data_IF_063708787691
#
_entry.id   IF_063708787691
#
_cell.length_a   1.000
_cell.length_b   1.000
_cell.length_c   1.000
_cell.angle_alpha   90.00
_cell.angle_beta   90.00
_cell.angle_gamma   90.00
#
_symmetry.space_group_name_H-M   'P 1'
#
loop_
_entity.id
_entity.type
_entity.pdbx_description
1 polymer ?
#
# COMPACT_ATOMS: atom_id res chain seq x y z
N UNK A 1 6.62 14.25 6.57
CA UNK A 1 5.42 14.19 5.64
C UNK A 1 4.52 13.65 6.41
N UNK A 2 3.06 14.31 6.73
CA UNK A 2 2.34 13.60 6.79
C UNK A 2 1.19 11.90 5.79
N UNK A 3 1.13 10.81 6.27
CA UNK A 3 1.02 10.16 5.70
C UNK A 3 -0.80 10.45 5.14
N UNK A 4 -1.30 11.31 5.96
CA UNK A 4 -2.72 11.86 5.71
C UNK A 4 -3.08 12.20 4.12
N UNK A 5 -2.30 13.29 4.08
CA UNK A 5 -1.92 13.77 2.57
C UNK A 5 -1.64 13.09 1.14
N UNK A 6 -0.85 11.73 1.07
CA UNK A 6 -0.24 11.60 0.37
C UNK A 6 -1.38 10.60 -0.69
N UNK A 7 -1.79 10.52 -2.05
CA UNK A 7 -2.41 9.81 -2.37
C UNK A 7 -1.84 8.88 -3.33
N UNK A 8 -0.81 9.25 -3.77
CA UNK A 8 0.31 7.97 -4.65
C UNK A 8 1.27 7.58 -3.56
N UNK A 9 1.37 5.65 -3.71
CA UNK A 9 2.74 5.17 -3.74
C UNK A 9 3.76 4.98 -4.53
N UNK A 10 4.92 5.72 -4.44
CA UNK A 10 6.30 4.98 -5.63
C UNK A 10 6.84 4.01 -4.46
N UNK A 11 7.15 2.69 -5.26
CA UNK A 11 8.04 2.22 -4.66
C UNK A 11 8.64 1.21 -5.91
N UNK A 12 9.74 1.27 -5.28
CA UNK A 12 11.40 0.55 -6.51
C UNK A 12 11.85 -0.84 -5.99
N UNK A 13 11.89 -1.48 -7.07
CA UNK A 13 12.43 -2.48 -6.90
C UNK A 13 13.42 -2.78 -7.72
N UNK A 14 14.53 -3.13 -7.35
CA UNK A 14 16.14 -3.71 -8.23
C UNK A 14 15.62 -4.98 -8.77
N UNK A 15 15.71 -5.11 -10.03
CA UNK A 15 15.45 -6.59 -10.19
C UNK A 15 16.40 -7.26 -10.99
N UNK A 16 17.22 -6.56 -11.41
CA UNK A 16 18.39 -7.56 -12.01
C UNK A 16 19.81 -6.28 -12.15
N UNK A 17 20.88 -6.81 -11.81
CA UNK A 17 21.87 -5.98 -13.05
C UNK A 17 22.72 -6.91 -13.89
N UNK A 18 22.68 -6.70 -14.81
CA UNK A 18 23.89 -7.50 -15.77
C UNK A 18 25.46 -7.13 -15.77
N UNK A 19 26.46 -8.21 -16.30
CA UNK A 19 27.56 -7.75 -16.49
C UNK A 19 28.13 -6.97 -16.97
N UNK A 20 27.36 -6.28 -17.72
CA UNK A 20 27.70 -4.76 -18.59
C UNK A 20 27.26 -3.43 -17.64
N UNK A 21 27.20 -3.70 -16.53
CA UNK A 21 26.33 -2.60 -15.68
C UNK A 21 24.57 -2.42 -15.91
N UNK A 22 24.01 -2.64 -16.23
CA UNK A 22 22.74 -2.51 -16.56
C UNK A 22 21.82 -2.89 -15.78
N UNK A 23 21.54 -1.96 -14.76
CA UNK A 23 20.53 -1.86 -13.66
C UNK A 23 18.69 -2.02 -14.54
N UNK A 24 18.64 -2.86 -14.46
CA UNK A 24 16.50 -2.99 -15.04
C UNK A 24 16.15 -3.06 -13.07
N UNK A 25 15.39 -1.54 -13.70
CA UNK A 25 14.22 -1.26 -12.29
C UNK A 25 12.75 -1.47 -12.51
N UNK A 26 12.11 -2.09 -11.50
CA UNK A 26 10.77 -2.29 -12.23
C UNK A 26 10.28 -0.76 -11.01
N UNK A 27 9.55 0.14 -11.45
CA UNK A 27 8.71 1.46 -10.50
C UNK A 27 7.22 1.33 -10.30
N UNK A 28 6.93 1.03 -9.56
CA UNK A 28 5.77 0.80 -8.88
C UNK A 28 5.31 1.41 -8.26
N UNK A 29 4.27 2.59 -9.38
CA UNK A 29 3.22 3.60 -8.95
C UNK A 29 1.79 3.37 -8.89
N UNK A 30 1.52 3.71 -7.51
CA UNK A 30 -0.07 3.18 -7.06
C UNK A 30 -1.00 3.97 -6.68
N UNK A 31 -2.25 4.39 -7.01
CA UNK A 31 -2.97 5.43 -6.57
C UNK A 31 -3.37 4.87 -5.10
N UNK A 32 -3.90 5.33 -4.02
CA UNK A 32 -4.14 4.55 -2.79
C UNK A 32 -5.71 4.83 -2.94
N UNK A 33 -6.18 3.81 -3.01
CA UNK A 33 -7.81 3.28 -2.60
C UNK A 33 -8.79 4.15 -3.21
N UNK A 34 -8.25 4.76 -4.09
CA UNK A 34 -9.13 5.64 -4.98
C UNK A 34 -9.47 5.11 -6.20
N UNK A 35 -10.46 5.94 -7.46
CA UNK A 35 -10.92 5.77 -8.18
C UNK A 35 -9.64 6.42 -9.23
N UNK A 36 -9.07 5.04 -10.12
CA UNK A 36 -8.36 6.14 -11.06
C UNK A 36 -8.89 6.61 -11.86
N UNK A 37 -10.59 6.42 -12.20
CA UNK A 37 -10.98 7.57 -13.36
C UNK A 37 -12.05 9.02 -13.34
N UNK A 38 -11.49 9.27 -12.09
CA UNK A 38 -11.96 9.91 -11.07
C UNK A 38 -10.44 11.41 -10.77
N UNK A 39 -11.15 12.58 -11.16
CA UNK A 39 -10.02 13.44 -10.56
C UNK A 39 -9.64 13.41 -9.13
N UNK A 40 -8.41 13.60 -8.64
CA UNK A 40 -8.05 13.67 -6.71
C UNK A 40 -7.44 15.00 -6.38
N UNK A 41 -8.19 15.18 -5.30
CA UNK A 41 -8.02 16.36 -4.61
C UNK A 41 -7.05 16.51 -3.94
N UNK A 42 -5.90 17.27 -3.93
CA UNK A 42 -4.69 17.59 -3.35
C UNK A 42 -4.35 18.85 -2.75
N UNK A 43 -3.79 19.00 -1.60
CA UNK A 43 -2.99 19.76 -1.46
C UNK A 43 -1.75 20.65 -1.81
N UNK A 44 -1.02 19.75 -2.67
CA UNK A 44 0.06 20.18 -3.88
C UNK A 44 0.19 20.74 -4.73
N UNK A 45 -1.07 20.92 -5.23
CA UNK A 45 -0.89 21.71 -6.60
C UNK A 45 -1.96 23.20 -6.27
N UNK A 46 -1.53 24.20 -6.68
CA UNK A 46 -2.25 25.67 -6.40
C UNK A 46 -3.96 25.93 -6.97
N UNK A 47 -3.94 24.87 -8.32
CA UNK A 47 -5.87 24.46 -8.17
C UNK A 47 -6.35 22.77 -7.56
N UNK A 48 -5.72 22.42 -6.57
CA UNK A 48 -5.91 21.70 -5.67
C UNK A 48 -6.69 20.73 -6.08
N UNK A 49 -5.96 19.92 -7.31
CA UNK A 49 -6.50 19.28 -8.14
C UNK A 49 -5.78 18.49 -9.38
N UNK A 50 -5.24 17.26 -9.12
CA UNK A 50 -4.39 15.95 -10.10
C UNK A 50 -5.58 15.47 -11.25
N UNK A 51 -4.67 15.41 -11.84
CA UNK A 51 -5.68 15.11 -13.66
C UNK A 51 -5.68 13.63 -12.66
N UNK A 52 -6.54 12.83 -14.19
CA UNK A 52 -7.52 11.13 -13.84
C UNK A 52 -6.03 10.72 -14.03
N UNK A 53 -5.97 9.70 -12.76
CA UNK A 53 -5.12 8.36 -12.82
C UNK A 53 -4.76 7.99 -13.63
N UNK A 54 -5.65 7.57 -14.80
CA UNK A 54 -5.16 7.09 -16.20
C UNK A 54 -4.87 7.91 -17.12
N UNK A 55 -5.19 9.46 -17.38
CA UNK A 55 -4.20 10.41 -17.85
C UNK A 55 -2.64 10.48 -17.61
N UNK A 56 -2.30 10.33 -16.41
CA UNK A 56 -1.06 10.28 -16.03
C UNK A 56 0.07 10.00 -16.91
N UNK A 57 0.98 10.48 -16.87
CA UNK A 57 2.74 10.35 -17.71
C UNK A 57 3.39 10.66 -16.46
N UNK A 58 3.86 9.69 -15.47
CA UNK A 58 4.47 9.76 -14.69
C UNK A 58 6.10 10.14 -15.40
N UNK A 59 7.33 10.98 -14.57
CA UNK A 59 8.22 11.68 -15.20
C UNK A 59 8.80 11.11 -14.13
N UNK A 60 9.90 10.03 -14.05
CA UNK A 60 10.71 9.92 -13.03
C UNK A 60 12.52 9.74 -13.54
N UNK A 61 12.91 10.74 -12.24
CA UNK A 61 14.32 11.22 -11.95
C UNK A 61 15.12 10.08 -11.37
N UNK A 62 15.96 9.53 -11.83
CA UNK A 62 16.82 8.33 -11.05
C UNK A 62 17.77 9.31 -10.42
N UNK A 63 18.45 9.27 -9.14
CA UNK A 63 19.28 9.03 -8.69
C UNK A 63 20.25 8.26 -7.79
N UNK A 64 21.87 8.11 -8.28
CA UNK A 64 22.17 7.49 -7.55
C UNK A 64 23.21 8.13 -6.64
N UNK A 65 24.26 7.32 -5.05
CA UNK A 65 24.42 7.95 -3.97
C UNK A 65 25.54 6.56 -4.02
N UNK A 66 26.50 6.75 -3.89
CA UNK A 66 27.58 5.96 -3.30
C UNK A 66 28.08 5.86 -2.06
N UNK A 67 27.56 7.02 -1.40
CA UNK A 67 27.86 7.19 0.04
C UNK A 67 26.65 6.15 1.04
N UNK A 68 27.79 5.20 1.36
CA UNK A 68 26.67 4.57 2.64
C UNK A 68 25.99 5.18 4.14
N UNK A 69 26.83 6.13 4.53
CA UNK A 69 26.70 6.86 5.64
C UNK A 69 25.63 8.28 5.34
N UNK A 70 24.97 8.19 4.58
CA UNK A 70 23.93 9.02 3.97
C UNK A 70 23.09 9.08 3.08
N UNK A 71 21.60 9.72 3.09
CA UNK A 71 20.45 9.20 2.49
C UNK A 71 20.37 9.78 1.02
N UNK A 72 20.58 8.56 -0.16
CA UNK A 72 20.26 8.92 -0.93
C UNK A 72 19.62 10.99 -1.42
N UNK A 73 19.80 11.79 -2.13
CA UNK A 73 18.77 12.51 -2.67
C UNK A 73 18.68 14.01 -1.54
N UNK A 74 19.99 13.66 -0.77
CA UNK A 74 20.19 15.10 0.43
C UNK A 74 21.35 15.61 -0.50
N UNK A 75 22.31 15.02 -0.96
CA UNK A 75 23.93 15.40 -1.42
C UNK A 75 23.50 16.13 -2.77
N UNK A 76 24.72 17.45 -2.74
CA UNK A 76 25.16 17.48 -4.01
C UNK A 76 26.24 16.85 -5.28
N UNK A 77 26.21 15.51 -4.78
CA UNK A 77 27.17 14.92 -5.62
C UNK A 77 26.80 13.84 -5.84
N UNK A 78 25.06 13.58 -5.28
CA UNK A 78 24.50 12.77 -6.06
C UNK A 78 24.24 12.72 -8.08
N UNK A 79 24.59 11.65 -8.58
CA UNK A 79 24.48 11.26 -9.85
C UNK A 79 23.24 11.16 -10.74
N UNK A 80 22.60 12.33 -11.47
CA UNK A 80 21.10 11.94 -12.26
C UNK A 80 21.71 11.32 -13.26
N UNK A 81 20.76 10.05 -13.26
CA UNK A 81 20.94 9.65 -14.88
C UNK A 81 19.93 9.46 -15.25
N UNK A 82 20.22 9.88 -16.43
CA UNK A 82 18.92 9.41 -17.82
C UNK A 82 18.78 8.33 -17.95
N UNK A 83 17.37 7.98 -17.86
CA UNK A 83 17.08 6.51 -18.07
C UNK A 83 17.37 6.04 -19.86
N UNK A 84 17.87 4.89 -19.57
CA UNK A 84 18.61 4.43 -21.53
C UNK A 84 17.36 3.90 -21.82
N UNK A 85 16.46 3.51 -21.50
CA UNK A 85 15.00 3.08 -22.14
C UNK A 85 13.82 3.83 -21.71
N UNK A 86 13.38 4.52 -22.99
CA UNK A 86 12.10 5.19 -22.76
C UNK A 86 11.44 4.65 -22.09
N UNK A 87 10.42 5.33 -21.24
CA UNK A 87 9.36 5.27 -20.61
C UNK A 87 7.96 4.63 -21.92
N UNK A 88 7.64 3.10 -21.31
CA UNK A 88 6.47 3.11 -22.36
C UNK A 88 5.60 3.31 -21.39
N UNK A 89 4.35 3.89 -22.50
CA UNK A 89 3.16 4.22 -21.12
C UNK A 89 1.91 3.65 -22.45
N UNK A 90 0.84 2.42 -21.38
CA UNK A 90 -0.02 2.10 -21.98
C UNK A 90 -1.06 3.24 -22.50
N UNK A 91 -1.68 2.81 -23.56
CA UNK A 91 -2.50 3.42 -24.13
C UNK A 91 -4.05 2.89 -23.83
N UNK A 92 -4.50 2.00 -23.16
CA UNK A 92 -5.86 1.09 -23.11
C UNK A 92 -5.90 1.37 -21.15
N UNK A 93 -4.91 2.08 -20.63
CA UNK A 93 -5.31 2.14 -19.33
C UNK A 93 -6.69 2.56 -19.09
N UNK A 94 -7.10 3.54 -19.71
CA UNK A 94 -8.76 3.84 -19.60
C UNK A 94 -9.70 2.93 -19.64
N UNK A 95 -9.50 1.95 -20.54
CA UNK A 95 -10.35 1.07 -21.20
C UNK A 95 -10.00 -0.10 -20.12
N UNK A 96 -9.21 -0.44 -19.64
CA UNK A 96 -9.22 -1.43 -18.71
C UNK A 96 -9.89 -0.97 -17.34
N UNK A 97 -10.07 -0.09 -17.07
CA UNK A 97 -10.35 0.45 -15.76
C UNK A 97 -12.31 0.34 -16.35
N UNK A 98 -12.23 1.08 -17.23
CA UNK A 98 -14.00 1.16 -17.65
C UNK A 98 -14.47 -0.12 -17.32
N UNK A 99 -14.13 -1.41 -17.77
CA UNK A 99 -13.96 -2.45 -17.86
C UNK A 99 -14.17 -2.98 -16.88
N UNK A 100 -13.48 -2.75 -16.17
CA UNK A 100 -13.14 -3.73 -15.00
C UNK A 100 -14.61 -2.91 -13.65
N UNK A 101 -15.01 -2.00 -13.88
CA UNK A 101 -15.90 -0.85 -13.65
C UNK A 101 -17.40 -1.48 -14.09
N UNK A 102 -17.81 -1.37 -15.33
CA UNK A 102 -18.86 -1.87 -15.85
C UNK A 102 -19.48 -2.59 -16.56
N UNK A 103 -18.17 -3.54 -16.83
CA UNK A 103 -18.89 -5.17 -17.09
C UNK A 103 -19.60 -5.63 -16.12
N UNK A 104 -20.21 -6.08 -16.93
CA UNK A 104 -21.70 -6.60 -16.48
C UNK A 104 -21.63 -8.49 -17.24
N UNK A 105 -22.34 -9.27 -16.52
CA UNK A 105 -22.43 -10.44 -17.08
C UNK A 105 -23.90 -10.79 -17.92
N UNK A 106 -24.64 -11.78 -18.31
CA UNK A 106 -25.50 -11.81 -18.67
C UNK A 106 -27.44 -11.76 -18.28
N UNK A 107 -26.53 -11.93 -16.66
CA UNK A 107 -27.85 -11.06 -15.56
C UNK A 107 -27.70 -10.07 -14.99
N UNK A 108 -27.23 -8.72 -15.60
CA UNK A 108 -26.69 -7.39 -14.81
C UNK A 108 -26.14 -7.74 -14.07
N UNK A 109 -25.59 -9.00 -13.29
CA UNK A 109 -24.74 -8.37 -12.06
C UNK A 109 -23.05 -8.28 -12.59
N UNK A 110 -21.98 -7.71 -11.74
CA UNK A 110 -20.77 -7.07 -12.00
C UNK A 110 -19.98 -8.64 -12.20
N UNK A 111 -19.33 -8.46 -13.42
CA UNK A 111 -18.53 -9.73 -14.24
C UNK A 111 -17.15 -9.61 -13.13
N UNK A 112 -16.68 -8.95 -13.26
CA UNK A 112 -15.07 -8.67 -12.43
C UNK A 112 -15.34 -8.42 -11.16
N UNK A 113 -15.74 -7.04 -11.15
CA UNK A 113 -15.79 -6.91 -9.72
C UNK A 113 -16.94 -6.12 -9.51
N UNK A 114 -17.47 -5.96 -8.14
CA UNK A 114 -18.59 -5.37 -7.11
C UNK A 114 -18.15 -3.88 -6.47
N UNK A 115 -17.59 -3.08 -7.10
CA UNK A 115 -16.87 -2.12 -6.66
C UNK A 115 -17.86 -1.04 -5.40
N UNK A 116 -17.69 -0.99 -4.40
CA UNK A 116 -18.30 0.00 -4.07
C UNK A 116 -17.28 0.69 -3.50
N UNK A 117 -17.61 2.03 -3.89
CA UNK A 117 -16.86 3.50 -4.07
C UNK A 117 -16.84 4.10 -2.37
N UNK A 118 -17.71 3.73 -1.83
CA UNK A 118 -18.16 3.91 -0.53
C UNK A 118 -16.48 3.47 0.54
N UNK A 119 -15.94 2.05 -0.11
CA UNK A 119 -14.65 1.57 0.49
C UNK A 119 -13.46 1.98 0.26
N UNK A 120 -14.05 3.11 -0.34
CA UNK A 120 -12.48 3.66 -1.48
C UNK A 120 -12.20 5.04 -0.91
N UNK A 121 -10.63 5.44 -0.68
CA UNK A 121 -10.28 6.93 0.11
C UNK A 121 -11.06 8.18 0.02
N UNK A 122 -11.05 7.97 -1.44
CA UNK A 122 -11.25 9.48 -1.49
C UNK A 122 -13.13 10.07 -1.55
N UNK A 123 -13.79 9.36 -0.63
CA UNK A 123 -15.37 9.87 -0.20
C UNK A 123 -15.47 10.17 1.03
N UNK A 124 -15.65 10.95 1.41
CA UNK A 124 -16.47 11.24 3.11
C UNK A 124 -16.52 9.93 3.66
N UNK A 125 -16.32 10.11 4.82
CA UNK A 125 -16.36 9.09 5.64
C UNK A 125 -18.06 9.07 6.07
N UNK A 126 -18.98 8.11 5.25
CA UNK A 126 -19.92 7.93 5.21
C UNK A 126 -20.07 6.88 6.26
N UNK A 127 -21.39 6.59 7.05
CA UNK A 127 -21.45 6.11 7.94
C UNK A 127 -21.51 4.06 7.57
N UNK A 128 -21.58 4.24 6.21
CA UNK A 128 -21.44 2.38 5.58
C UNK A 128 -19.59 2.49 5.51
N UNK A 129 -19.22 3.29 5.44
CA UNK A 129 -17.26 3.35 5.28
C UNK A 129 -16.77 3.13 6.91
N UNK A 130 -17.47 3.31 7.90
CA UNK A 130 -16.79 3.33 9.33
C UNK A 130 -16.80 1.78 9.61
N UNK A 131 -17.95 0.97 8.97
CA UNK A 131 -18.01 -0.34 9.22
C UNK A 131 -17.08 -1.26 8.48
N UNK A 132 -16.45 -0.53 7.84
CA UNK A 132 -15.36 -1.63 7.10
C UNK A 132 -14.11 -1.11 7.44
N UNK A 133 -13.83 0.21 8.25
CA UNK A 133 -12.48 0.84 8.48
C UNK A 133 -12.34 -0.44 10.33
N UNK A 134 -10.98 -0.13 10.26
CA UNK A 134 -11.00 -0.26 11.76
C UNK A 134 -11.42 0.38 12.73
N UNK A 135 -12.03 0.55 13.78
CA UNK A 135 -12.87 1.33 14.65
C UNK A 135 -11.19 1.87 15.45
N UNK A 136 -11.13 3.15 15.57
CA UNK A 136 -10.10 3.93 16.31
C UNK A 136 -9.89 3.24 17.75
N UNK A 137 -8.52 3.48 17.67
CA UNK A 137 -8.00 2.67 18.67
C UNK A 137 -8.33 3.22 20.51
N UNK A 138 -8.97 2.57 20.86
CA UNK A 138 -9.68 3.18 22.09
C UNK A 138 -8.53 3.77 23.22
N UNK A 139 -8.38 5.07 23.54
CA UNK A 139 -7.22 5.85 24.25
C UNK A 139 -7.75 5.25 25.38
N UNK A 140 -9.16 4.76 26.00
CA UNK A 140 -9.28 4.20 27.48
C UNK A 140 -8.48 2.77 27.48
N UNK A 141 -7.26 2.81 28.15
CA UNK A 141 -7.26 1.36 28.71
C UNK A 141 -7.69 1.19 29.12
N UNK A 142 -8.19 1.01 29.91
CA UNK A 142 -9.38 -0.55 30.81
C UNK A 142 -10.47 -0.72 29.99
N UNK A 143 -10.75 -0.38 28.79
CA UNK A 143 -10.90 -1.26 27.37
C UNK A 143 -10.42 -2.28 26.45
N UNK A 144 -9.23 -2.13 26.89
CA UNK A 144 -8.33 -2.75 26.35
C UNK A 144 -8.35 -4.33 26.23
N UNK A 145 -7.93 -5.30 25.22
CA UNK A 145 -7.73 -6.82 25.76
C UNK A 145 -7.03 -7.12 26.65
N UNK A 146 -7.68 -7.82 27.73
CA UNK A 146 -6.90 -8.68 29.09
C UNK A 146 -6.57 -9.98 28.70
N UNK A 147 -5.05 -9.80 29.05
CA UNK A 147 -4.26 -10.66 29.22
C UNK A 147 -4.27 -12.01 30.24
N UNK A 148 -4.30 -12.91 30.27
CA UNK A 148 -4.17 -13.87 31.05
C UNK A 148 -2.88 -14.62 31.31
N UNK A 149 -2.00 -14.64 32.63
CA UNK A 149 -0.88 -15.24 32.88
C UNK A 149 -0.59 -16.23 33.49
N UNK A 150 -0.24 -16.97 32.79
CA UNK A 150 -0.82 -18.98 33.14
C UNK A 150 0.69 -19.29 34.12
N UNK A 151 -0.19 -20.07 34.99
CA UNK A 151 0.62 -20.99 36.00
C UNK A 151 2.18 -21.20 35.55
N UNK A 152 2.31 -22.11 34.70
CA UNK A 152 3.60 -22.10 33.79
C UNK A 152 4.35 -20.86 33.89
N UNK A 153 3.60 -19.56 32.93
CA UNK A 153 4.77 -18.45 33.04
C UNK A 153 5.05 -18.08 34.49
N UNK A 154 4.44 -18.15 35.53
CA UNK A 154 4.11 -17.29 36.69
C UNK A 154 5.48 -18.48 37.90
N UNK A 155 5.47 -19.30 37.37
CA UNK A 155 6.57 -20.34 37.88
C UNK A 155 7.75 -20.57 37.22
N UNK A 156 8.06 -19.96 36.00
CA UNK A 156 9.10 -20.29 35.10
C UNK A 156 10.64 -18.74 35.49
N UNK A 157 9.77 -18.14 36.54
CA UNK A 157 10.70 -16.90 37.29
C UNK A 157 10.39 -16.42 38.44
N UNK A 158 10.70 -15.57 39.34
CA UNK A 158 10.30 -14.89 40.51
C UNK A 158 9.18 -14.03 39.83
N UNK A 159 8.12 -14.60 39.75
CA UNK A 159 7.20 -13.56 39.51
C UNK A 159 6.43 -13.33 40.39
N UNK A 160 6.62 -12.03 40.96
CA UNK A 160 5.96 -10.98 42.21
C UNK A 160 4.48 -10.80 41.66
N UNK A 161 4.14 -9.58 40.82
CA UNK A 161 2.85 -9.20 40.63
C UNK A 161 3.00 -8.88 39.02
N UNK A 162 1.83 -8.62 38.38
CA UNK A 162 1.33 -8.50 36.67
C UNK A 162 1.99 -7.00 36.98
N UNK A 163 2.81 -6.51 35.83
CA UNK A 163 3.06 -5.20 36.18
C UNK A 163 1.80 -3.68 35.44
N UNK A 164 0.95 -4.38 34.84
CA UNK A 164 -0.26 -3.76 34.03
C UNK A 164 -1.04 -4.40 34.47
N UNK A 165 -2.31 -3.38 34.76
CA UNK A 165 -3.73 -3.74 34.98
C UNK A 165 -4.65 -4.77 34.45
N UNK A 166 -4.39 -4.82 32.81
CA UNK A 166 -4.83 -5.80 31.70
C UNK A 166 -4.03 -7.17 31.70
N UNK A 167 -3.00 -7.42 32.79
CA UNK A 167 -2.59 -8.56 32.84
C UNK A 167 -3.35 -9.87 34.28
N UNK A 168 -4.20 -10.07 33.61
CA UNK A 168 -4.97 -10.90 34.98
C UNK A 168 -4.28 -12.59 35.10
N UNK A 169 -4.22 -12.38 36.57
CA UNK A 169 -3.74 -14.19 37.14
C UNK A 169 -5.34 -14.80 37.91
N UNK A 170 -5.82 -13.94 37.76
CA UNK A 170 -7.03 -14.54 38.57
C UNK A 170 -8.67 -15.76 37.53
N UNK A 171 -9.32 -16.66 38.02
CA UNK A 171 -10.42 -17.34 36.82
C UNK A 171 -11.51 -16.39 36.41
N UNK A 172 -11.00 -15.11 36.22
CA UNK A 172 -11.68 -14.08 35.38
C UNK A 172 -11.50 -14.65 34.03
N UNK A 173 -10.34 -15.45 33.16
CA UNK A 173 -10.48 -15.93 31.94
C UNK A 173 -11.01 -17.09 31.70
N UNK A 174 -11.18 -17.93 32.95
CA UNK A 174 -11.48 -19.45 32.84
C UNK A 174 -13.41 -19.24 32.92
N UNK A 175 -13.91 -18.00 33.59
CA UNK A 175 -14.83 -17.58 33.20
C UNK A 175 -15.36 -17.03 31.84
N UNK A 176 -14.93 -16.18 31.41
CA UNK A 176 -14.78 -15.22 30.25
C UNK A 176 -14.93 -16.97 28.98
N UNK A 177 -13.88 -17.94 28.92
CA UNK A 177 -14.17 -18.80 27.88
C UNK A 177 -15.42 -19.83 28.28
N UNK A 178 -15.60 -19.41 29.39
CA UNK A 178 -17.13 -20.65 29.67
C UNK A 178 -18.67 -19.63 29.04
N UNK A 179 -18.35 -18.52 29.51
CA UNK A 179 -19.36 -17.86 29.29
C UNK A 179 -19.81 -17.37 27.26
N UNK A 180 -18.45 -17.74 26.77
CA UNK A 180 -19.03 -17.75 25.24
C UNK A 180 -20.06 -17.91 24.40
N UNK A 181 -20.69 -16.13 24.07
CA UNK A 181 -21.75 -16.22 23.28
C UNK A 181 -21.47 -16.49 22.34
N UNK A 182 -22.93 -16.76 21.43
CA UNK A 182 -22.78 -17.48 20.02
C UNK A 182 -21.93 -16.58 19.02
N UNK A 183 -21.02 -17.61 18.50
CA UNK A 183 -20.61 -16.55 17.44
C UNK A 183 -21.50 -15.93 16.46
N UNK A 184 -21.54 -14.58 16.34
CA UNK A 184 -21.82 -13.84 15.09
C UNK A 184 -22.17 -14.60 13.97
N UNK A 185 -23.08 -15.51 13.37
CA UNK A 185 -22.82 -15.28 11.80
C UNK A 185 -22.72 -14.32 10.59
N UNK A 186 -21.42 -13.89 10.57
CA UNK A 186 -20.61 -13.09 9.70
C UNK A 186 -21.10 -13.23 7.95
N UNK A 187 -21.95 -12.50 7.84
CA UNK A 187 -22.06 -12.05 6.42
C UNK A 187 -21.38 -11.99 5.24
N UNK A 188 -21.15 -12.62 4.64
CA UNK A 188 -20.18 -12.56 3.31
C UNK A 188 -20.28 -11.26 2.14
N UNK A 189 -19.72 -10.93 2.41
CA UNK A 189 -19.85 -9.08 1.21
C UNK A 189 -18.91 -9.42 0.68
N UNK A 190 -19.37 -9.40 -0.86
CA UNK A 190 -18.53 -9.57 -2.07
C UNK A 190 -18.24 -8.01 -2.65
N UNK A 191 -18.49 -7.23 -1.93
CA UNK A 191 -18.01 -5.99 -2.98
C UNK A 191 -16.52 -5.59 -1.90
N UNK A 192 -16.08 -5.17 -3.07
CA UNK A 192 -14.69 -4.32 -3.52
C UNK A 192 -13.92 -3.34 -3.05
N UNK A 193 -13.15 -2.79 -2.35
CA UNK A 193 -12.93 -1.54 -2.93
C UNK A 193 -11.89 -1.14 -3.98
N UNK A 194 -11.18 0.17 -4.39
CA UNK A 194 -9.92 0.03 -5.34
C UNK A 194 -9.27 -0.57 -5.18
N UNK A 195 -8.46 -0.47 -3.89
CA UNK A 195 -7.31 -0.48 -3.21
C UNK A 195 -7.25 -2.49 -3.55
N UNK A 196 -8.29 -2.92 -3.77
CA UNK A 196 -8.31 -4.53 -3.20
C UNK A 196 -8.35 -4.61 -5.26
N UNK A 197 -8.92 -4.16 -6.20
CA UNK A 197 -9.00 -4.31 -7.53
C UNK A 197 -7.71 -3.72 -8.13
N UNK A 198 -7.03 -2.74 -7.41
CA UNK A 198 -5.13 -2.56 -7.63
C UNK A 198 -4.52 -4.08 -7.16
N UNK A 199 -5.00 -4.57 -6.19
CA UNK A 199 -3.84 -5.86 -4.99
C UNK A 199 -4.09 -6.47 -6.49
N UNK A 200 -5.34 -7.12 -6.69
CA UNK A 200 -5.07 -7.74 -7.82
C UNK A 200 -5.11 -7.71 -9.12
N UNK A 201 -4.76 -6.62 -9.67
CA UNK A 201 -4.22 -6.40 -11.05
C UNK A 201 -2.85 -6.82 -10.48
N UNK A 202 -1.61 -6.20 -9.75
CA UNK A 202 -0.66 -6.27 -8.89
C UNK A 202 0.06 -7.67 -9.41
N UNK A 203 -1.42 -9.00 -9.12
CA UNK A 203 -0.76 -10.01 -9.04
C UNK A 203 -0.58 -10.63 -10.29
N UNK A 204 -0.96 -9.90 -11.20
CA UNK A 204 -0.75 -10.26 -12.89
C UNK A 204 0.03 -9.00 -13.74
N UNK A 205 1.33 -9.65 -13.62
CA UNK A 205 2.28 -8.09 -14.12
C UNK A 205 2.30 -8.25 -15.45
N UNK A 206 1.90 -8.62 -16.44
CA UNK A 206 1.36 -8.22 -17.81
C UNK A 206 0.34 -7.16 -17.41
N UNK A 207 -0.81 -7.43 -16.80
CA UNK A 207 -2.08 -6.06 -16.69
C UNK A 207 -1.80 -5.58 -15.79
N UNK A 208 -0.55 -5.09 -15.07
CA UNK A 208 0.11 -4.11 -14.40
C UNK A 208 0.51 -3.38 -15.05
N UNK A 209 1.53 -3.59 -16.28
CA UNK A 209 1.65 -2.81 -16.88
C UNK A 209 0.78 -1.84 -17.68
N UNK A 210 -0.35 -2.46 -18.09
CA UNK A 210 -0.84 -2.21 -19.24
C UNK A 210 -1.98 -1.03 -18.68
N UNK A 211 -2.29 -1.58 -17.29
CA UNK A 211 -2.86 -1.06 -16.27
C UNK A 211 -2.24 0.40 -15.77
N UNK A 212 -1.05 0.74 -16.14
CA UNK A 212 0.02 1.70 -15.61
C UNK A 212 0.25 1.87 -14.31
N UNK A 213 0.04 0.58 -13.81
CA UNK A 213 0.82 0.02 -11.91
C UNK A 213 2.35 0.07 -12.13
N UNK A 214 2.75 -0.73 -13.36
CA UNK A 214 4.09 -0.79 -13.30
C UNK A 214 4.97 -0.24 -14.27
N UNK A 215 5.90 0.31 -14.18
CA UNK A 215 6.73 0.87 -15.32
C UNK A 215 8.66 0.10 -15.26
N UNK A 216 8.69 0.02 -16.11
CA UNK A 216 10.16 -0.54 -16.57
C UNK A 216 11.34 0.32 -17.24
N UNK A 217 12.24 0.31 -16.11
CA UNK A 217 13.07 1.38 -16.65
C UNK A 217 14.34 0.23 -16.67
N UNK A 218 15.79 1.15 -17.64
CA UNK A 218 17.01 0.92 -17.35
C UNK A 218 17.90 1.71 -17.16
N UNK A 219 18.80 1.70 -16.90
CA UNK A 219 20.15 2.65 -16.22
C UNK A 219 21.16 1.89 -16.51
N UNK A 220 22.21 2.94 -17.06
CA UNK A 220 23.83 2.54 -17.58
C UNK A 220 24.52 2.44 -16.42
N UNK A 221 25.21 1.82 -15.38
CA UNK A 221 26.03 2.24 -14.21
C UNK A 221 27.50 2.55 -14.96
N UNK A 222 28.20 3.46 -14.01
CA UNK A 222 29.45 3.14 -14.27
C UNK A 222 29.97 2.14 -13.49
N UNK A 223 31.55 1.65 -13.71
CA UNK A 223 32.24 0.48 -13.11
C UNK A 223 32.22 0.79 -11.59
N UNK A 224 32.58 1.87 -10.99
CA UNK A 224 32.87 2.46 -10.07
C UNK A 224 31.72 2.27 -8.49
N UNK A 225 30.57 2.54 -9.85
CA UNK A 225 29.37 2.18 -8.60
C UNK A 225 29.09 0.86 -8.35
N UNK A 226 29.47 -0.12 -9.17
CA UNK A 226 29.34 -1.37 -8.74
C UNK A 226 30.06 -1.65 -7.44
N UNK A 227 31.19 -1.65 -6.76
CA UNK A 227 31.91 -1.86 -5.92
C UNK A 227 31.38 -1.02 -4.76
N UNK A 228 30.91 0.00 -4.65
CA UNK A 228 30.07 1.14 -3.39
C UNK A 228 28.94 1.47 -3.19
N UNK A 229 27.44 0.98 -4.56
CA UNK A 229 26.62 1.15 -4.41
C UNK A 229 26.14 0.67 -2.60
N UNK A 230 25.18 1.46 -2.13
CA UNK A 230 24.84 0.83 -0.68
C UNK A 230 23.13 1.07 -0.84
N UNK A 231 22.54 2.64 -1.70
CA UNK A 231 20.89 2.47 -1.90
C UNK A 231 21.14 2.93 -2.80
N UNK A 232 19.37 2.95 -3.40
CA UNK A 232 18.71 3.78 -5.27
C UNK A 232 17.80 4.72 -3.94
N UNK A 233 17.22 6.01 -4.57
CA UNK A 233 15.99 6.36 -4.37
C UNK A 233 15.83 7.09 -5.92
N UNK A 234 14.62 7.26 -6.07
CA UNK A 234 13.83 7.65 -7.19
C UNK A 234 12.81 8.89 -6.54
N UNK A 235 13.32 9.87 -7.06
CA UNK A 235 12.39 11.24 -6.77
C UNK A 235 10.94 11.43 -7.87
#
# INVERSE_FOLDING_TARGET
>A
MSFEHTRFTIMTLPQTVDANGLLRLNIVFIPRNFSPLDEVQTVYNPNGKVPVFVNIKPHFTIKISNDPDEFPGKLSGDKELDPVSQLVYSTVMADIYTTLRDAKDGNGKPKYFDIDPGRSSDQPVSPANKKHRAPEAGKNRDLAIRKYLPHSYRNAFNFTSPRIKNAVTDDSYHCAMRDQTRRIDMTIDNRVSWGKVYAHLLRQPLMAKQAGLIYEVSVQLDPEDFEKVVGFMLI
#
